data_IF_474992877582
#
_entry.id   IF_474992877582
#
_cell.length_a   1.000
_cell.length_b   1.000
_cell.length_c   1.000
_cell.angle_alpha   90.00
_cell.angle_beta   90.00
_cell.angle_gamma   90.00
#
_symmetry.space_group_name_H-M   'P 1'
#
loop_
_entity.id
_entity.type
_entity.pdbx_description
1 polymer ?
#
# COMPACT_ATOMS: atom_id res chain seq x y z
N UNK A 1 10.66 -45.55 2.26
CA UNK A 1 11.60 -44.40 2.33
C UNK A 1 12.08 -45.28 0.43
N UNK A 2 11.50 -44.25 -0.36
CA UNK A 2 11.90 -44.49 -1.71
C UNK A 2 13.19 -43.45 -2.39
N UNK A 3 14.12 -44.42 -3.02
CA UNK A 3 15.14 -43.68 -3.63
C UNK A 3 14.90 -42.60 -4.92
N UNK A 4 14.79 -41.01 -4.60
CA UNK A 4 14.42 -39.82 -6.03
C UNK A 4 15.33 -40.27 -6.98
N UNK A 5 15.23 -40.53 -8.17
CA UNK A 5 15.72 -40.87 -9.10
C UNK A 5 16.05 -39.12 -10.54
N UNK A 6 16.17 -38.20 -9.91
CA UNK A 6 16.46 -37.36 -10.99
C UNK A 6 17.88 -36.40 -10.55
N UNK A 7 18.61 -35.97 -11.32
CA UNK A 7 19.44 -35.03 -11.18
C UNK A 7 19.38 -34.26 -12.97
N UNK A 8 18.54 -33.20 -12.47
CA UNK A 8 18.56 -32.00 -13.43
C UNK A 8 19.40 -30.73 -13.94
N UNK A 9 20.24 -30.99 -15.23
CA UNK A 9 21.64 -30.15 -15.68
C UNK A 9 20.60 -29.13 -15.75
N UNK A 10 20.82 -27.53 -15.36
CA UNK A 10 20.42 -26.43 -15.64
C UNK A 10 19.89 -26.35 -17.07
N UNK A 11 19.37 -26.73 -17.73
CA UNK A 11 18.69 -25.33 -18.85
C UNK A 11 17.05 -25.50 -19.29
N UNK A 12 16.65 -26.75 -19.09
CA UNK A 12 14.97 -27.20 -19.58
C UNK A 12 14.66 -28.20 -18.51
N UNK A 13 13.64 -28.21 -18.28
CA UNK A 13 13.01 -29.03 -16.80
C UNK A 13 12.04 -29.31 -18.38
N UNK A 14 11.40 -30.78 -18.04
CA UNK A 14 10.37 -31.05 -18.96
C UNK A 14 8.89 -30.45 -18.54
N UNK A 15 7.92 -30.45 -19.12
CA UNK A 15 6.53 -30.84 -18.22
C UNK A 15 6.44 -31.51 -17.31
N UNK A 16 7.16 -32.85 -17.55
CA UNK A 16 6.73 -33.88 -16.34
C UNK A 16 7.51 -33.57 -15.04
N UNK A 17 9.11 -33.04 -15.53
CA UNK A 17 9.51 -32.59 -14.25
C UNK A 17 9.42 -31.84 -13.61
N UNK A 18 8.51 -30.73 -14.51
CA UNK A 18 7.87 -29.60 -13.81
C UNK A 18 7.14 -30.00 -12.89
N UNK A 19 5.96 -30.59 -13.40
CA UNK A 19 4.88 -31.31 -12.59
C UNK A 19 5.27 -31.82 -11.21
N UNK A 20 6.37 -32.69 -11.63
CA UNK A 20 7.02 -33.37 -10.22
C UNK A 20 7.70 -32.41 -9.23
N UNK A 21 8.38 -31.09 -9.48
CA UNK A 21 8.86 -30.49 -8.33
C UNK A 21 8.05 -29.47 -7.78
N UNK A 22 6.36 -29.45 -8.91
CA UNK A 22 5.92 -28.86 -8.32
C UNK A 22 4.70 -29.69 -7.04
N UNK A 23 4.65 -30.72 -7.53
CA UNK A 23 4.24 -31.82 -6.40
C UNK A 23 5.08 -31.74 -5.02
N UNK A 24 5.98 -31.45 -5.50
CA UNK A 24 7.34 -31.50 -4.02
C UNK A 24 6.94 -29.99 -2.83
N UNK A 25 7.23 -28.52 -3.96
CA UNK A 25 6.64 -27.76 -3.87
C UNK A 25 5.10 -27.55 -2.95
N UNK A 26 3.92 -28.66 -3.64
CA UNK A 26 3.25 -28.56 -2.80
C UNK A 26 2.66 -29.39 -1.48
N UNK A 27 3.64 -30.64 -1.70
CA UNK A 27 4.27 -31.48 -0.48
C UNK A 27 4.37 -30.54 0.74
N UNK A 28 5.77 -29.52 0.37
CA UNK A 28 6.40 -28.93 1.39
C UNK A 28 5.13 -27.81 2.28
N UNK A 29 4.45 -27.30 1.13
CA UNK A 29 3.42 -26.14 1.31
C UNK A 29 2.55 -26.70 2.39
N UNK A 30 2.26 -28.02 2.03
CA UNK A 30 1.20 -28.64 2.76
C UNK A 30 1.78 -29.08 4.39
N UNK A 31 2.79 -29.98 4.25
CA UNK A 31 3.04 -30.64 5.50
C UNK A 31 4.48 -30.25 5.94
N UNK A 32 5.05 -29.39 5.54
CA UNK A 32 6.20 -28.02 6.34
C UNK A 32 5.22 -26.52 6.27
N UNK A 33 4.85 -26.36 6.29
CA UNK A 33 3.88 -24.69 6.12
C UNK A 33 4.33 -23.81 6.82
N UNK A 34 5.33 -24.40 8.10
CA UNK A 34 6.07 -22.75 8.58
C UNK A 34 7.59 -22.61 8.00
N UNK A 35 7.80 -23.99 7.13
CA UNK A 35 8.69 -24.00 6.60
C UNK A 35 8.81 -23.13 5.24
N UNK A 36 7.90 -23.40 4.48
CA UNK A 36 7.11 -22.70 3.14
C UNK A 36 6.65 -21.15 2.98
N UNK A 37 6.42 -20.67 4.44
CA UNK A 37 6.22 -19.47 5.41
C UNK A 37 7.66 -18.52 4.63
N UNK A 38 8.66 -19.19 5.11
CA UNK A 38 9.95 -18.55 4.93
C UNK A 38 10.44 -17.99 3.40
N UNK A 39 10.15 -18.63 2.52
CA UNK A 39 10.26 -18.65 0.55
C UNK A 39 9.34 -17.71 0.16
N UNK A 40 8.16 -17.66 0.62
CA UNK A 40 6.87 -16.73 -0.70
C UNK A 40 5.97 -17.29 -1.42
N UNK A 41 6.74 -17.54 -2.30
CA UNK A 41 6.47 -18.37 -3.46
C UNK A 41 6.61 -19.63 -3.24
N UNK A 42 6.12 -20.32 -4.40
CA UNK A 42 6.33 -21.67 -4.67
C UNK A 42 7.65 -21.73 -5.67
N UNK A 43 7.72 -20.66 -6.78
CA UNK A 43 8.90 -20.53 -7.48
C UNK A 43 10.14 -20.48 -6.70
N UNK A 44 10.37 -19.55 -5.88
CA UNK A 44 11.85 -19.83 -5.05
C UNK A 44 11.79 -21.12 -4.49
N UNK A 45 11.01 -21.60 -3.89
CA UNK A 45 11.44 -22.62 -3.42
C UNK A 45 11.84 -23.82 -4.66
N UNK A 46 10.96 -23.81 -5.71
CA UNK A 46 11.15 -24.43 -6.64
C UNK A 46 12.60 -24.40 -7.19
N UNK A 47 12.98 -23.08 -7.27
CA UNK A 47 14.40 -22.64 -7.48
C UNK A 47 15.31 -23.50 -6.84
N UNK A 48 15.26 -23.50 -5.25
CA UNK A 48 16.55 -23.68 -4.97
C UNK A 48 16.51 -25.38 -4.43
N UNK A 49 15.30 -26.01 -4.76
CA UNK A 49 15.05 -27.27 -5.15
C UNK A 49 15.93 -27.32 -6.23
N UNK A 50 15.96 -26.84 -6.97
CA UNK A 50 16.50 -27.19 -8.85
C UNK A 50 18.36 -26.93 -8.27
N UNK A 51 18.19 -26.07 -7.90
CA UNK A 51 19.58 -25.89 -6.95
C UNK A 51 20.50 -27.07 -5.93
N UNK A 52 19.90 -27.44 -5.10
CA UNK A 52 20.02 -28.16 -4.40
C UNK A 52 20.17 -29.91 -5.20
N UNK A 53 19.28 -29.96 -6.14
CA UNK A 53 19.42 -31.39 -7.13
C UNK A 53 20.42 -31.62 -7.59
N UNK A 54 20.82 -29.97 -8.21
CA UNK A 54 22.38 -29.83 -9.05
C UNK A 54 23.88 -30.78 -8.12
N UNK A 55 23.79 -30.45 -6.51
CA UNK A 55 24.78 -31.28 -6.21
C UNK A 55 24.88 -32.06 -5.86
N UNK A 56 23.51 -32.50 -5.33
CA UNK A 56 23.20 -33.58 -4.35
C UNK A 56 23.22 -35.18 -5.29
N UNK A 57 24.17 -36.12 -4.68
CA UNK A 57 24.19 -37.66 -5.41
C UNK A 57 23.32 -38.32 -4.95
N UNK A 58 22.38 -37.95 -4.71
CA UNK A 58 21.32 -38.99 -3.77
C UNK A 58 20.63 -38.15 -3.12
N UNK A 59 19.65 -37.44 -3.62
CA UNK A 59 18.17 -36.58 -3.21
C UNK A 59 16.96 -37.46 -2.68
N UNK A 60 16.72 -36.95 -1.35
CA UNK A 60 15.17 -37.65 -0.62
C UNK A 60 14.76 -36.16 0.27
N UNK A 61 13.30 -36.72 -0.10
CA UNK A 61 12.29 -35.46 0.44
C UNK A 61 12.85 -34.91 1.71
N UNK A 62 13.65 -35.99 2.53
CA UNK A 62 13.75 -35.73 3.69
C UNK A 62 15.10 -34.83 3.72
N UNK A 63 16.14 -35.02 2.59
CA UNK A 63 17.31 -34.24 2.51
C UNK A 63 17.15 -32.67 2.02
N UNK A 64 16.16 -32.61 0.68
CA UNK A 64 15.53 -31.52 0.34
C UNK A 64 15.04 -30.45 1.55
N UNK A 65 14.02 -31.16 2.52
CA UNK A 65 13.63 -30.32 3.50
C UNK A 65 14.21 -29.90 4.26
N UNK A 66 15.09 -30.65 4.52
CA UNK A 66 16.38 -30.40 5.47
C UNK A 66 17.47 -29.91 5.30
N UNK A 67 17.87 -29.19 3.53
CA UNK A 67 18.36 -28.32 3.05
C UNK A 67 17.59 -26.99 3.19
N UNK A 68 16.73 -26.87 2.46
CA UNK A 68 15.78 -25.67 2.70
C UNK A 68 15.57 -24.86 4.26
N UNK A 69 15.84 -26.13 5.01
CA UNK A 69 15.65 -25.59 6.77
C UNK A 69 17.62 -24.95 7.01
N UNK A 70 18.14 -25.73 6.37
CA UNK A 70 19.13 -25.35 6.39
C UNK A 70 19.41 -23.79 6.00
N UNK A 71 19.36 -24.02 4.37
CA UNK A 71 19.05 -22.24 4.06
C UNK A 71 18.73 -21.38 4.54
N UNK A 72 17.08 -21.75 5.06
CA UNK A 72 16.28 -20.63 5.59
C UNK A 72 16.65 -20.25 7.39
N UNK A 73 17.52 -20.92 7.92
CA UNK A 73 18.20 -20.79 8.59
C UNK A 73 19.74 -20.05 8.85
N UNK A 74 20.29 -20.08 7.92
CA UNK A 74 21.57 -19.27 7.53
C UNK A 74 21.03 -17.82 7.48
N UNK A 75 19.79 -17.75 6.50
CA UNK A 75 19.47 -16.26 6.21
C UNK A 75 18.47 -16.24 7.07
N UNK A 76 18.88 -15.46 8.46
CA UNK A 76 18.49 -15.84 9.81
C UNK A 76 17.42 -14.00 9.67
N UNK A 77 18.06 -13.22 9.20
CA UNK A 77 17.67 -11.79 9.55
C UNK A 77 18.32 -10.79 8.45
N UNK A 78 17.26 -10.23 7.37
CA UNK A 78 17.41 -8.78 6.57
C UNK A 78 17.77 -7.33 7.41
N UNK A 79 18.50 -6.55 7.41
CA UNK A 79 18.14 -4.87 7.82
C UNK A 79 17.98 -4.70 6.05
N UNK A 80 16.74 -4.29 6.05
CA UNK A 80 16.14 -3.72 4.36
C UNK A 80 15.67 -2.08 4.98
N UNK A 81 15.77 -1.45 3.57
CA UNK A 81 15.75 -0.07 3.74
C UNK A 81 14.76 -0.15 2.59
N UNK A 82 13.56 1.00 3.28
CA UNK A 82 12.02 1.71 2.38
C UNK A 82 12.36 2.56 2.28
N UNK A 83 12.55 2.84 1.16
CA UNK A 83 12.93 4.57 0.86
C UNK A 83 11.44 5.04 0.59
N UNK A 84 11.41 6.10 1.31
CA UNK A 84 10.06 7.45 1.42
C UNK A 84 9.86 8.53 0.67
N UNK A 85 9.57 8.46 -0.42
CA UNK A 85 9.06 9.80 -1.33
C UNK A 85 8.57 10.68 -0.59
N UNK A 86 8.59 11.89 -0.70
CA UNK A 86 7.45 13.21 -0.04
C UNK A 86 7.28 13.19 1.37
N UNK A 87 7.96 12.47 2.14
CA UNK A 87 7.83 12.42 3.39
C UNK A 87 8.62 12.98 4.42
N UNK A 88 8.49 14.13 4.97
CA UNK A 88 9.46 14.61 6.06
C UNK A 88 9.33 14.04 7.50
N UNK A 89 10.05 13.30 8.53
CA UNK A 89 9.70 12.56 9.67
C UNK A 89 9.93 14.35 10.92
N UNK A 90 9.42 13.82 11.88
CA UNK A 90 9.55 14.76 12.46
C UNK A 90 10.46 15.12 13.59
N UNK A 91 11.54 14.06 13.36
CA UNK A 91 12.92 13.88 14.43
C UNK A 91 13.79 13.37 13.15
N UNK A 92 15.09 13.30 13.38
CA UNK A 92 15.97 12.67 12.29
C UNK A 92 15.68 10.89 12.40
N UNK A 93 15.55 10.41 14.09
CA UNK A 93 15.60 9.39 14.08
C UNK A 93 14.55 8.91 15.26
N UNK A 94 14.13 7.55 14.56
CA UNK A 94 12.79 7.21 15.13
C UNK A 94 12.36 6.21 15.57
N UNK A 95 12.65 5.27 16.52
CA UNK A 95 12.02 3.68 16.83
C UNK A 95 10.73 3.78 16.42
N UNK A 96 10.41 3.01 16.06
CA UNK A 96 9.25 2.51 16.06
C UNK A 96 8.32 1.17 16.01
N UNK A 97 9.46 0.31 16.72
CA UNK A 97 8.90 -0.89 17.06
C UNK A 97 10.11 -1.73 17.34
N UNK A 98 10.41 -2.70 18.15
CA UNK A 98 12.07 -3.81 17.98
C UNK A 98 12.66 -3.58 17.15
N UNK A 99 11.47 -3.50 15.67
CA UNK A 99 12.37 -4.18 14.50
C UNK A 99 12.43 -3.29 13.09
N UNK A 100 11.73 -2.07 13.09
CA UNK A 100 11.53 -1.38 13.12
C UNK A 100 11.99 0.25 12.90
N UNK A 101 12.50 1.11 12.75
CA UNK A 101 13.08 2.11 12.53
C UNK A 101 12.17 3.28 11.52
N UNK A 102 12.05 4.87 12.19
CA UNK A 102 11.91 5.69 10.47
C UNK A 102 13.24 6.70 10.62
N UNK A 103 14.02 6.67 9.56
CA UNK A 103 15.50 8.09 9.70
C UNK A 103 15.17 8.72 8.84
N UNK A 104 15.72 9.87 8.62
CA UNK A 104 15.38 11.11 7.94
C UNK A 104 16.32 10.65 7.02
N UNK A 105 16.33 11.17 5.48
CA UNK A 105 17.34 11.19 4.61
C UNK A 105 17.98 11.84 4.44
N UNK A 106 19.26 12.16 4.04
CA UNK A 106 20.22 13.68 4.01
C UNK A 106 18.98 14.44 2.92
N UNK A 107 18.84 15.52 3.26
CA UNK A 107 18.43 16.68 2.22
C UNK A 107 19.58 17.12 1.98
N UNK A 108 21.13 17.69 2.27
CA UNK A 108 22.12 18.19 1.27
C UNK A 108 21.95 17.84 0.14
N UNK A 109 22.69 18.92 -0.71
CA UNK A 109 22.37 18.68 -1.93
C UNK A 109 24.07 18.79 -2.63
N UNK A 110 24.83 18.88 -1.53
CA UNK A 110 26.80 18.68 -1.31
C UNK A 110 26.88 16.99 -0.66
N UNK A 111 27.62 16.62 -1.58
CA UNK A 111 28.28 15.33 -0.98
C UNK A 111 29.32 15.57 0.24
N UNK A 112 28.39 16.22 1.71
CA UNK A 112 29.18 15.93 2.73
C UNK A 112 29.77 14.74 2.99
N UNK A 113 31.52 14.74 2.73
CA UNK A 113 32.00 13.48 3.40
C UNK A 113 31.85 12.94 4.93
N UNK A 114 31.45 14.18 5.30
CA UNK A 114 30.67 13.52 6.94
C UNK A 114 29.63 14.29 7.30
N UNK A 115 28.94 14.41 6.97
CA UNK A 115 27.63 14.87 7.17
C UNK A 115 26.46 14.27 8.78
N UNK A 116 25.67 14.62 9.37
CA UNK A 116 24.75 14.17 10.17
C UNK A 116 24.63 12.86 10.20
N UNK A 117 24.63 12.41 9.24
CA UNK A 117 24.64 10.73 8.70
C UNK A 117 25.22 10.05 9.75
N UNK A 118 26.21 10.35 10.11
CA UNK A 118 27.13 9.09 11.51
C UNK A 118 26.46 9.10 12.54
N UNK A 119 25.64 9.91 13.00
CA UNK A 119 24.59 10.13 13.80
C UNK A 119 23.52 8.80 14.12
N UNK A 120 22.77 8.98 12.62
CA UNK A 120 21.96 7.87 12.35
C UNK A 120 22.66 6.33 12.35
N UNK A 121 23.47 6.38 11.01
CA UNK A 121 24.65 5.33 11.63
C UNK A 121 24.53 4.85 12.51
N UNK A 122 24.76 4.77 14.19
CA UNK A 122 25.38 4.49 15.05
C UNK A 122 23.54 4.26 15.75
N UNK A 123 22.61 5.08 15.58
CA UNK A 123 21.68 4.91 16.26
C UNK A 123 20.64 3.76 15.66
N UNK A 124 20.92 3.46 14.35
CA UNK A 124 20.53 2.62 13.88
C UNK A 124 20.97 0.82 14.40
N UNK A 125 22.74 1.27 14.32
CA UNK A 125 23.24 0.00 14.86
C UNK A 125 22.72 -0.65 16.35
N UNK A 126 22.34 0.52 17.40
CA UNK A 126 22.10 0.72 18.69
C UNK A 126 20.77 0.14 18.22
N UNK A 127 19.47 0.29 17.65
CA UNK A 127 18.58 -0.10 17.87
C UNK A 127 17.81 -1.57 16.95
N UNK A 128 18.62 -1.76 15.99
CA UNK A 128 18.25 -2.79 15.27
C UNK A 128 19.83 -4.17 15.34
N UNK A 129 20.69 -3.79 15.93
CA UNK A 129 21.90 -4.49 15.83
C UNK A 129 22.99 -4.67 14.81
N UNK A 130 22.59 -3.76 13.34
CA UNK A 130 23.30 -3.59 12.58
C UNK A 130 22.90 -2.26 11.86
N UNK A 131 24.29 -1.99 11.15
CA UNK A 131 24.42 -0.70 10.47
C UNK A 131 23.78 -0.77 9.37
N UNK A 132 23.40 0.57 8.71
CA UNK A 132 22.57 0.43 7.10
C UNK A 132 22.34 2.18 7.09
N UNK A 133 23.02 2.90 6.23
CA UNK A 133 23.27 4.24 5.92
C UNK A 133 22.04 4.95 4.83
N UNK A 134 20.86 5.08 5.57
CA UNK A 134 19.44 5.85 4.50
C UNK A 134 20.08 6.60 3.65
N UNK A 135 19.31 6.03 2.31
CA UNK A 135 19.78 7.13 1.11
C UNK A 135 19.63 8.57 1.37
N UNK A 136 20.22 9.08 0.81
CA UNK A 136 19.61 10.50 0.66
C UNK A 136 18.55 11.27 -0.29
N UNK A 137 18.30 12.58 -0.15
CA UNK A 137 17.21 13.04 -1.30
C UNK A 137 17.98 13.43 -2.69
N UNK A 138 19.53 13.54 -2.82
CA UNK A 138 20.33 13.29 -3.80
C UNK A 138 21.01 12.42 -4.53
N UNK A 139 20.51 12.06 -5.62
CA UNK A 139 21.40 11.07 -6.02
C UNK A 139 22.33 11.29 -7.11
N UNK A 140 23.62 11.25 -6.54
CA UNK A 140 24.73 11.66 -7.18
C UNK A 140 24.86 10.29 -8.29
N UNK A 141 25.47 10.71 -9.87
CA UNK A 141 26.21 9.38 -10.42
C UNK A 141 27.18 9.01 -9.99
N UNK A 142 27.16 7.77 -10.01
CA UNK A 142 28.71 7.10 -9.55
C UNK A 142 29.67 6.89 -11.00
N UNK A 143 29.61 7.68 -12.39
CA UNK A 143 30.39 7.84 -13.35
C UNK A 143 31.55 9.02 -12.59
N UNK A 144 31.45 10.06 -11.53
CA UNK A 144 32.58 11.15 -11.54
C UNK A 144 33.69 10.33 -10.74
N UNK A 145 33.62 9.15 -10.55
CA UNK A 145 34.85 8.65 -9.58
C UNK A 145 36.08 8.02 -10.91
N UNK A 146 35.64 7.28 -11.97
CA UNK A 146 36.17 6.53 -12.82
C UNK A 146 37.52 6.66 -13.27
N UNK A 147 36.97 8.36 -13.90
CA UNK A 147 37.59 9.23 -15.47
C UNK A 147 38.10 10.39 -14.81
N UNK A 148 39.57 10.59 -14.42
CA UNK A 148 40.00 11.86 -13.80
C UNK A 148 39.49 13.37 -14.86
N UNK A 149 38.21 13.31 -15.67
CA UNK A 149 37.70 13.56 -16.70
C UNK A 149 36.59 15.10 -16.03
N UNK A 150 36.06 16.32 -16.50
CA UNK A 150 35.65 17.10 -16.01
C UNK A 150 34.04 16.82 -16.18
N UNK A 151 33.89 15.58 -15.78
CA UNK A 151 32.54 15.03 -15.57
C UNK A 151 31.69 14.89 -14.26
N UNK A 152 32.61 16.51 -13.43
CA UNK A 152 31.90 17.15 -12.29
C UNK A 152 30.40 17.86 -13.13
N UNK A 153 29.75 17.84 -13.62
CA UNK A 153 28.26 18.65 -14.54
C UNK A 153 27.59 17.69 -14.67
N UNK A 154 27.52 16.85 -13.97
CA UNK A 154 26.03 16.37 -13.72
C UNK A 154 25.32 16.91 -12.34
N UNK A 155 24.33 17.49 -12.23
CA UNK A 155 23.73 17.69 -10.88
C UNK A 155 23.05 16.83 -10.65
N UNK A 156 22.97 16.70 -9.31
CA UNK A 156 22.28 15.98 -8.34
C UNK A 156 20.74 15.57 -8.61
N UNK A 157 20.27 14.50 -8.69
CA UNK A 157 19.18 13.67 -9.43
C UNK A 157 18.05 14.14 -7.75
N UNK A 158 17.47 15.12 -7.80
CA UNK A 158 16.43 15.21 -6.92
C UNK A 158 15.22 14.01 -6.75
N UNK A 159 15.58 13.23 -6.39
CA UNK A 159 14.55 11.89 -5.23
C UNK A 159 13.59 12.24 -5.27
N UNK A 160 13.38 13.28 -4.61
CA UNK A 160 12.07 13.64 -3.00
C UNK A 160 11.97 12.98 -2.28
N UNK A 161 13.50 11.76 -2.06
CA UNK A 161 13.47 10.60 -1.17
C UNK A 161 13.65 11.20 0.31
N UNK A 162 12.99 11.66 1.15
CA UNK A 162 13.34 12.67 2.41
C UNK A 162 13.26 11.74 4.16
N UNK A 163 12.47 10.69 3.71
CA UNK A 163 12.84 9.37 5.00
C UNK A 163 13.22 8.15 4.11
N UNK A 164 13.58 7.46 5.40
CA UNK A 164 13.72 5.79 5.25
C UNK A 164 13.10 5.20 6.44
N UNK A 165 12.31 3.83 6.04
CA UNK A 165 11.80 2.90 6.61
C UNK A 165 12.67 1.39 6.90
N UNK A 166 13.56 1.37 8.13
CA UNK A 166 14.33 0.52 8.22
C UNK A 166 13.67 -0.81 9.10
N UNK A 167 13.79 -1.89 8.20
CA UNK A 167 13.31 -3.06 9.06
C UNK A 167 14.38 -3.94 9.37
N UNK A 168 14.40 -4.83 10.36
CA UNK A 168 15.04 -5.52 10.55
C UNK A 168 13.85 -7.33 10.15
N UNK A 169 14.05 -7.81 9.02
CA UNK A 169 13.07 -8.73 9.03
C UNK A 169 13.38 -10.00 9.11
N UNK A 170 12.86 -11.25 9.42
CA UNK A 170 13.45 -12.87 9.05
C UNK A 170 13.00 -13.48 7.68
N UNK A 171 13.48 -14.59 7.23
CA UNK A 171 13.08 -15.22 5.91
C UNK A 171 14.34 -14.88 4.82
N UNK A 172 14.06 -15.75 3.83
CA UNK A 172 14.89 -15.47 3.04
C UNK A 172 14.71 -13.62 2.15
N UNK A 173 15.72 -13.64 1.22
CA UNK A 173 16.00 -11.93 1.03
C UNK A 173 14.81 -11.46 0.34
N UNK A 174 14.13 -12.51 -0.40
CA UNK A 174 13.02 -11.96 -1.05
C UNK A 174 11.82 -12.18 0.18
N UNK A 175 11.13 -12.89 0.79
CA UNK A 175 10.41 -12.30 1.84
C UNK A 175 10.81 -11.28 2.69
N UNK A 176 11.73 -10.91 3.01
CA UNK A 176 11.85 -9.89 4.18
C UNK A 176 11.69 -8.46 3.13
N UNK A 177 12.14 -8.54 2.28
CA UNK A 177 12.40 -7.28 1.32
C UNK A 177 10.78 -6.86 1.31
N UNK A 178 9.63 -7.92 0.67
CA UNK A 178 8.74 -8.26 0.23
C UNK A 178 7.86 -7.89 1.76
N UNK A 179 8.11 -8.25 2.87
CA UNK A 179 7.48 -7.86 3.94
C UNK A 179 7.71 -6.36 4.34
N UNK A 180 9.40 -5.97 4.52
CA UNK A 180 9.73 -4.62 4.50
C UNK A 180 8.26 -3.49 3.80
N UNK A 181 8.35 -4.06 2.42
CA UNK A 181 7.99 -3.24 1.62
C UNK A 181 6.22 -2.75 1.87
N UNK A 182 5.91 -4.63 2.20
CA UNK A 182 4.10 -4.33 2.67
C UNK A 182 4.05 -3.71 3.63
N UNK A 183 4.91 -3.42 4.74
CA UNK A 183 4.77 -2.92 6.51
C UNK A 183 4.86 -1.47 5.78
N UNK A 184 6.03 -1.10 5.08
CA UNK A 184 6.16 0.42 5.00
C UNK A 184 4.83 0.97 4.29
N UNK A 185 4.07 0.22 3.15
CA UNK A 185 2.99 0.42 2.43
C UNK A 185 1.97 1.01 3.39
N UNK A 186 1.19 0.53 4.55
CA UNK A 186 0.89 0.01 5.22
C UNK A 186 0.37 1.28 6.36
N UNK A 187 2.08 1.05 6.46
CA UNK A 187 2.41 2.55 7.94
C UNK A 187 2.13 3.47 7.21
N UNK A 188 2.73 4.09 5.84
CA UNK A 188 2.08 4.96 5.33
C UNK A 188 0.80 5.49 5.02
N UNK A 189 0.15 4.51 4.62
CA UNK A 189 -1.67 4.39 4.51
C UNK A 189 -2.28 5.19 5.78
N UNK A 190 -1.26 4.19 6.80
CA UNK A 190 -2.49 4.16 8.53
C UNK A 190 -1.83 5.50 8.73
N UNK A 191 -0.72 6.34 8.78
CA UNK A 191 -0.10 7.85 8.59
C UNK A 191 -0.99 8.72 8.15
N UNK A 192 -1.65 8.53 6.86
CA UNK A 192 -2.29 8.96 6.04
C UNK A 192 -4.00 9.67 6.30
N UNK A 193 -3.95 8.17 6.93
CA UNK A 193 -5.97 8.20 7.75
C UNK A 193 -5.84 8.73 8.99
N UNK A 194 -4.54 9.01 9.89
CA UNK A 194 -4.69 9.67 11.07
C UNK A 194 -5.01 11.10 10.26
N UNK A 195 -3.62 11.85 9.87
CA UNK A 195 -3.24 12.66 9.21
C UNK A 195 -3.27 13.34 8.05
N UNK A 196 -4.42 12.87 7.38
CA UNK A 196 -4.77 13.60 6.28
C UNK A 196 -3.79 14.59 5.06
N UNK A 197 -3.51 14.69 4.31
CA UNK A 197 -2.94 15.59 3.93
C UNK A 197 -3.42 17.03 3.86
N UNK A 198 -3.88 18.03 4.96
CA UNK A 198 -4.32 19.25 4.67
C UNK A 198 -3.61 20.30 3.83
N UNK A 199 -4.18 21.47 3.88
CA UNK A 199 -3.61 22.59 2.89
C UNK A 199 -2.62 22.71 3.78
N UNK A 200 -1.41 22.65 3.50
CA UNK A 200 -0.34 23.05 4.44
C UNK A 200 -0.09 24.82 3.83
N UNK A 201 0.65 25.15 4.54
CA UNK A 201 1.05 26.87 4.14
C UNK A 201 1.59 26.83 2.59
N UNK A 202 2.01 25.07 1.91
CA UNK A 202 1.87 24.89 0.47
C UNK A 202 0.48 24.29 0.12
N UNK A 203 0.42 24.96 -0.69
CA UNK A 203 -0.91 25.41 -1.48
C UNK A 203 -1.30 23.81 -1.77
N UNK A 204 -0.68 22.85 -2.04
CA UNK A 204 -1.03 21.37 -1.90
C UNK A 204 0.20 20.41 -1.38
N UNK A 205 -0.15 19.31 -0.46
CA UNK A 205 1.10 18.96 -0.26
C UNK A 205 1.20 17.31 -1.49
N UNK A 206 2.05 16.81 -1.42
CA UNK A 206 1.75 15.39 -2.20
C UNK A 206 1.61 14.01 -0.85
N UNK A 207 1.23 13.17 -1.35
CA UNK A 207 0.79 11.96 -0.76
C UNK A 207 2.05 11.34 -0.89
N UNK A 208 2.52 11.02 0.41
CA UNK A 208 3.82 9.97 0.56
C UNK A 208 3.80 8.58 -0.03
N UNK A 209 4.98 8.42 -0.91
CA UNK A 209 5.07 6.85 -1.45
C UNK A 209 6.00 6.35 -0.97
N UNK A 210 6.16 4.87 -1.06
CA UNK A 210 7.12 3.86 -1.01
C UNK A 210 8.14 4.06 -2.58
N UNK A 211 9.39 4.40 -2.58
CA UNK A 211 10.03 4.46 -3.87
C UNK A 211 10.39 3.20 -4.32
N UNK A 212 10.02 1.78 -5.17
CA UNK A 212 10.15 1.12 -5.69
C UNK A 212 10.10 1.64 -7.19
N UNK A 213 11.07 2.33 -7.60
CA UNK A 213 11.89 2.60 -8.96
C UNK A 213 10.48 3.30 -9.86
N UNK A 214 10.46 4.57 -9.74
CA UNK A 214 9.41 5.46 -10.70
C UNK A 214 9.70 6.68 -10.28
N UNK A 215 9.96 8.16 -10.81
CA UNK A 215 9.71 9.75 -10.67
C UNK A 215 8.91 9.71 -9.76
N UNK A 216 9.28 10.39 -8.35
CA UNK A 216 8.41 10.84 -7.65
C UNK A 216 7.67 12.16 -8.28
N UNK A 217 6.25 12.15 -7.50
CA UNK A 217 5.47 12.83 -8.32
C UNK A 217 5.20 14.49 -9.17
N UNK A 218 5.30 13.85 -10.31
CA UNK A 218 4.47 14.70 -11.71
C UNK A 218 4.88 16.21 -10.83
N UNK A 219 5.38 16.63 -11.71
CA UNK A 219 5.51 18.38 -12.41
C UNK A 219 4.07 18.00 -13.24
N UNK A 220 3.23 18.08 -12.96
CA UNK A 220 1.91 17.94 -14.19
C UNK A 220 2.26 18.94 -14.81
N UNK A 221 3.28 18.59 -16.55
CA UNK A 221 3.00 19.64 -17.36
C UNK A 221 1.72 19.74 -17.93
N UNK A 222 0.93 20.75 -17.86
CA UNK A 222 -0.20 21.05 -18.54
C UNK A 222 0.12 20.16 -19.74
N UNK A 223 -1.31 19.53 -20.13
CA UNK A 223 -1.49 19.16 -21.05
C UNK A 223 -1.62 20.28 -22.06
N UNK A 224 -0.76 20.82 -23.39
CA UNK A 224 -1.05 21.23 -24.84
C UNK A 224 -2.15 20.85 -25.31
N UNK A 225 -3.50 21.87 -25.20
CA UNK A 225 -4.53 21.33 -25.91
C UNK A 225 -4.99 22.76 -26.90
N UNK A 226 -5.17 22.30 -27.67
CA UNK A 226 -6.16 23.29 -28.87
C UNK A 226 -7.62 22.60 -28.87
N UNK A 227 -8.49 23.63 -29.50
CA UNK A 227 -10.04 23.67 -29.53
C UNK A 227 -10.20 22.73 -31.03
N UNK A 228 -10.45 21.33 -31.45
CA UNK A 228 -10.58 21.12 -32.43
C UNK A 228 -11.34 21.62 -33.68
N UNK A 229 -11.09 22.26 -34.51
CA UNK A 229 -11.47 23.41 -35.02
C UNK A 229 -11.27 22.97 -36.69
N UNK A 230 -11.58 22.38 -37.14
CA UNK A 230 -11.36 21.65 -38.36
C UNK A 230 -11.26 22.36 -39.78
N UNK A 231 -12.19 23.64 -39.44
CA UNK A 231 -12.50 24.94 -40.79
C UNK A 231 -12.17 26.07 -40.46
N UNK A 232 -10.75 26.07 -39.48
CA UNK A 232 -10.46 27.68 -39.32
C UNK A 232 -8.92 27.75 -39.80
N UNK A 233 -8.87 28.17 -40.75
CA UNK A 233 -7.76 28.59 -40.99
C UNK A 233 -7.45 30.15 -40.56
N UNK A 234 -5.73 30.29 -39.42
CA UNK A 234 -5.47 31.08 -38.83
C UNK A 234 -6.54 31.94 -37.49
N UNK A 235 -6.33 31.32 -36.85
CA UNK A 235 -6.73 32.26 -35.65
C UNK A 235 -5.92 31.79 -34.12
N UNK A 236 -4.89 32.82 -33.47
CA UNK A 236 -4.18 33.08 -32.07
C UNK A 236 -4.11 31.76 -31.66
N UNK A 237 -3.41 30.80 -31.40
CA UNK A 237 -3.12 30.13 -30.16
C UNK A 237 -3.07 30.52 -29.00
N UNK A 238 -3.97 30.08 -28.22
CA UNK A 238 -4.90 30.60 -26.99
C UNK A 238 -3.49 29.82 -26.49
N UNK A 239 -2.82 30.15 -26.04
CA UNK A 239 -1.69 29.11 -24.32
C UNK A 239 -2.28 29.80 -23.66
N UNK A 240 -2.98 29.13 -23.04
CA UNK A 240 -3.43 29.24 -21.37
C UNK A 240 -2.29 28.47 -20.84
N UNK A 241 -1.61 29.12 -19.59
CA UNK A 241 0.04 28.53 -19.41
C UNK A 241 0.59 27.27 -18.69
N UNK A 242 1.61 26.87 -18.69
CA UNK A 242 2.13 26.23 -18.56
C UNK A 242 2.07 26.45 -16.52
N UNK A 243 1.19 25.84 -15.93
CA UNK A 243 1.10 25.79 -14.77
C UNK A 243 1.63 24.73 -13.55
N UNK A 244 3.47 24.96 -13.28
CA UNK A 244 4.01 24.47 -12.68
C UNK A 244 3.38 24.94 -11.08
N UNK A 245 2.76 23.48 -10.72
CA UNK A 245 2.27 23.45 -8.86
C UNK A 245 3.71 23.08 -8.37
N UNK A 246 3.91 23.61 -7.62
CA UNK A 246 4.90 23.32 -6.84
C UNK A 246 4.39 22.88 -5.56
N UNK A 247 4.30 21.35 -5.47
CA UNK A 247 4.08 20.85 -4.19
C UNK A 247 5.21 20.66 -3.00
N UNK A 248 4.88 20.97 -1.56
CA UNK A 248 5.49 20.35 -0.74
C UNK A 248 5.53 19.00 0.18
N UNK A 249 6.29 18.52 1.19
CA UNK A 249 6.63 17.44 1.52
C UNK A 249 5.29 17.66 2.23
N UNK A 250 4.91 16.20 2.67
CA UNK A 250 4.14 15.50 3.33
C UNK A 250 4.77 15.31 4.85
N UNK A 251 4.36 16.04 6.09
CA UNK A 251 4.62 16.42 7.20
C UNK A 251 3.97 15.54 7.73
N UNK A 252 4.63 14.27 8.62
CA UNK A 252 4.22 13.53 9.64
C UNK A 252 3.77 14.56 11.17
N UNK A 253 3.19 13.72 11.74
CA UNK A 253 2.69 14.61 13.12
C UNK A 253 4.00 14.48 13.98
N UNK A 254 3.84 15.20 15.10
CA UNK A 254 5.17 15.17 15.97
C UNK A 254 4.73 14.22 17.16
N UNK A 255 3.33 13.52 17.29
CA UNK A 255 2.30 12.56 18.33
C UNK A 255 3.28 11.51 18.08
N UNK A 256 3.82 11.00 19.21
CA UNK A 256 4.43 9.38 19.13
C UNK A 256 3.56 8.58 19.04
N UNK A 257 2.05 8.46 20.03
CA UNK A 257 1.45 7.63 19.76
C UNK A 257 0.94 7.09 18.49
N UNK A 258 0.61 8.48 18.02
CA UNK A 258 0.16 8.45 16.10
C UNK A 258 1.64 7.99 15.50
N UNK A 259 2.50 7.91 15.34
CA UNK A 259 3.79 8.00 14.81
C UNK A 259 3.92 5.57 14.38
N UNK A 260 3.67 5.55 15.92
CA UNK A 260 3.72 4.39 16.42
C UNK A 260 2.87 3.43 16.11
N UNK A 261 1.46 4.24 15.91
CA UNK A 261 -0.03 3.65 15.75
C UNK A 261 0.25 2.22 14.66
N UNK A 262 0.92 3.00 13.53
CA UNK A 262 0.98 1.12 12.49
C UNK A 262 1.44 0.20 12.92
N UNK A 263 2.54 0.09 13.55
CA UNK A 263 3.10 -0.70 13.76
C UNK A 263 2.62 -1.52 14.97
N UNK A 264 2.07 -0.83 16.08
CA UNK A 264 1.62 -0.78 17.27
C UNK A 264 0.07 -2.21 16.70
N UNK A 265 -0.59 -1.41 15.22
CA UNK A 265 -1.89 -2.48 14.95
C UNK A 265 -1.52 -3.25 14.40
N UNK A 266 0.13 -3.41 13.58
CA UNK A 266 0.85 -4.93 12.97
C UNK A 266 0.25 -5.62 13.78
N UNK A 267 1.44 -5.13 14.97
CA UNK A 267 1.54 -6.42 16.02
C UNK A 267 0.47 -6.95 16.78
N UNK A 268 -0.12 -6.14 17.25
CA UNK A 268 -1.49 -6.33 17.51
C UNK A 268 -2.65 -7.86 16.43
N UNK A 269 -2.28 -7.16 15.40
CA UNK A 269 -2.92 -8.09 14.22
C UNK A 269 -2.05 -9.15 14.03
N UNK A 270 -0.80 -9.21 14.13
CA UNK A 270 0.10 -10.42 13.79
C UNK A 270 -0.39 -11.24 15.85
N UNK A 271 -1.21 -11.03 16.99
CA UNK A 271 -1.32 -11.61 17.83
C UNK A 271 -2.94 -12.12 17.86
N UNK A 272 -3.35 -11.91 16.92
CA UNK A 272 -4.93 -11.92 16.23
C UNK A 272 -5.43 -10.95 16.82
N UNK A 273 -5.71 -9.56 16.44
CA UNK A 273 -6.20 -8.31 16.74
C UNK A 273 -7.06 -8.53 15.79
N UNK A 274 -8.42 -8.96 15.68
CA UNK A 274 -9.34 -8.44 14.29
C UNK A 274 -9.63 -7.55 13.91
N UNK A 275 -10.09 -6.42 15.16
CA UNK A 275 -10.05 -5.05 15.07
C UNK A 275 -8.79 -4.38 14.66
N UNK A 276 -7.78 -4.58 14.84
CA UNK A 276 -6.23 -3.65 14.26
C UNK A 276 -6.26 -4.32 12.76
N UNK A 277 -6.33 -5.61 12.64
CA UNK A 277 -6.61 -6.26 11.17
C UNK A 277 -7.24 -5.18 10.39
N UNK A 278 -8.40 -5.36 10.25
CA UNK A 278 -9.97 -4.38 9.83
C UNK A 278 -9.10 -2.83 9.47
N UNK A 279 -8.76 -2.12 10.66
CA UNK A 279 -8.66 -0.45 10.48
C UNK A 279 -7.49 -0.88 9.83
N UNK A 280 -6.16 -1.28 9.63
CA UNK A 280 -5.04 -1.69 8.76
C UNK A 280 -5.49 -1.64 7.33
N UNK A 281 -6.49 -2.80 7.37
CA UNK A 281 -7.08 -3.04 5.71
C UNK A 281 -7.85 -1.88 5.14
N UNK A 282 -9.02 -1.31 6.28
CA UNK A 282 -9.30 0.24 5.58
C UNK A 282 -8.46 1.13 5.54
N UNK A 283 -6.97 1.30 6.15
CA UNK A 283 -6.38 2.80 6.25
C UNK A 283 -5.87 2.24 4.75
N UNK A 284 -5.29 1.17 4.57
CA UNK A 284 -4.42 0.93 3.18
C UNK A 284 -5.80 0.95 1.63
N UNK A 285 -7.17 0.44 1.85
CA UNK A 285 -7.78 0.64 1.35
C UNK A 285 -8.32 2.43 0.80
N UNK A 286 -8.49 2.88 1.67
CA UNK A 286 -8.67 4.08 1.42
C UNK A 286 -7.32 5.10 1.19
N UNK A 287 -6.40 4.60 1.06
CA UNK A 287 -5.04 5.38 0.74
C UNK A 287 -4.65 5.05 -0.89
N UNK A 288 -5.41 3.85 -1.31
CA UNK A 288 -5.21 3.16 -2.49
C UNK A 288 -6.61 4.27 -3.37
N UNK A 289 -7.42 4.66 -2.52
CA UNK A 289 -8.76 5.26 -3.22
C UNK A 289 -8.30 6.70 -3.68
N UNK A 290 -7.30 7.28 -2.42
CA UNK A 290 -7.31 8.78 -2.80
C UNK A 290 -6.14 8.74 -3.89
N UNK A 291 -5.32 7.84 -4.32
CA UNK A 291 -4.39 7.87 -5.62
C UNK A 291 -4.48 7.35 -6.78
N UNK A 292 -5.84 7.15 -7.01
CA UNK A 292 -6.50 7.05 -8.38
C UNK A 292 -6.44 8.42 -9.09
N UNK A 293 -5.28 8.27 -10.28
CA UNK A 293 -5.26 9.77 -10.39
C UNK A 293 -6.20 10.66 -11.64
N UNK A 294 -7.61 10.12 -12.02
CA UNK A 294 -8.10 9.75 -13.16
C UNK A 294 -9.22 10.19 -12.68
N UNK A 295 -10.66 10.65 -12.96
CA UNK A 295 -11.99 10.94 -12.55
C UNK A 295 -12.61 9.86 -13.09
N UNK A 296 -11.96 9.25 -14.57
CA UNK A 296 -12.54 8.35 -15.22
C UNK A 296 -12.51 6.87 -14.56
N UNK A 297 -11.54 6.70 -13.75
CA UNK A 297 -11.22 5.50 -12.92
C UNK A 297 -12.13 5.44 -11.52
N UNK A 298 -12.93 6.24 -11.37
CA UNK A 298 -13.91 6.34 -10.00
C UNK A 298 -14.37 5.19 -9.53
N UNK A 299 -14.60 4.40 -10.35
CA UNK A 299 -14.64 2.92 -10.23
C UNK A 299 -13.60 1.76 -8.88
N UNK A 300 -12.78 2.19 -9.51
CA UNK A 300 -11.89 1.62 -8.57
C UNK A 300 -11.14 2.40 -6.88
N UNK A 301 -11.79 3.69 -7.45
CA UNK A 301 -11.49 4.33 -5.97
C UNK A 301 -13.12 3.92 -5.34
N UNK A 302 -13.87 3.63 -6.07
CA UNK A 302 -15.38 2.74 -5.31
C UNK A 302 -14.92 1.57 -4.66
N UNK A 303 -14.65 0.65 -5.61
CA UNK A 303 -14.08 -0.66 -5.17
C UNK A 303 -13.09 -0.49 -3.83
N UNK A 304 -12.40 0.79 -4.02
CA UNK A 304 -11.19 0.73 -2.18
C UNK A 304 -12.06 1.26 -1.38
N UNK A 305 -12.92 2.21 -1.77
CA UNK A 305 -13.77 2.68 -0.53
C UNK A 305 -14.63 1.79 0.44
N UNK A 306 -15.15 1.55 -1.22
CA UNK A 306 -16.70 -0.28 -0.32
C UNK A 306 -15.43 -1.13 0.20
N UNK A 307 -14.16 -1.76 -0.11
CA UNK A 307 -13.31 -2.64 0.48
C UNK A 307 -13.25 -2.12 1.83
N UNK A 308 -12.57 -0.85 1.93
CA UNK A 308 -12.70 -0.38 3.43
C UNK A 308 -13.50 -0.17 4.22
N UNK A 309 -15.01 0.27 3.64
CA UNK A 309 -16.18 0.27 4.46
C UNK A 309 -16.52 -1.55 5.11
N UNK A 310 -16.13 -2.57 3.91
CA UNK A 310 -16.57 -4.09 4.22
C UNK A 310 -15.17 -3.95 5.69
N UNK A 311 -14.24 -3.92 5.53
CA UNK A 311 -12.87 -4.36 6.21
C UNK A 311 -13.71 -4.11 7.62
N UNK A 312 -14.19 -2.54 7.69
CA UNK A 312 -14.27 -1.56 9.29
C UNK A 312 -15.56 -2.90 9.93
N UNK A 313 -16.61 -2.98 9.07
CA UNK A 313 -17.97 -4.03 9.25
C UNK A 313 -17.54 -5.48 9.48
N UNK A 314 -16.14 -6.15 9.03
CA UNK A 314 -15.85 -7.61 9.22
C UNK A 314 -16.21 -8.20 10.24
N UNK A 315 -17.12 -8.78 10.50
CA UNK A 315 -17.10 -9.46 12.11
C UNK A 315 -15.67 -11.01 12.12
N UNK A 316 -15.14 -10.39 12.95
CA UNK A 316 -14.09 -11.33 13.76
C UNK A 316 -14.36 -11.56 14.81
N UNK A 317 -13.81 -12.37 15.50
CA UNK A 317 -14.46 -14.13 16.05
C UNK A 317 -15.24 -13.97 16.93
N UNK A 318 -14.82 -12.31 17.48
CA UNK A 318 -16.21 -11.68 18.77
C UNK A 318 -17.29 -10.70 18.22
N UNK A 319 -17.53 -10.72 16.65
CA UNK A 319 -18.23 -9.62 16.28
C UNK A 319 -19.47 -10.23 15.47
N UNK A 320 -20.75 -9.97 16.10
CA UNK A 320 -21.88 -10.85 15.74
C UNK A 320 -22.83 -9.74 15.11
N UNK A 321 -23.65 -10.39 14.27
CA UNK A 321 -24.75 -9.53 13.13
C UNK A 321 -24.05 -9.25 11.74
N UNK A 322 -24.94 -9.06 10.63
CA UNK A 322 -25.02 -8.78 9.52
C UNK A 322 -23.62 -7.26 9.13
N UNK A 323 -22.86 -6.95 8.12
CA UNK A 323 -22.50 -6.23 7.84
C UNK A 323 -22.83 -5.30 8.02
N UNK A 324 -23.81 -4.86 7.33
CA UNK A 324 -24.94 -3.93 6.59
C UNK A 324 -25.41 -3.17 8.31
N UNK A 325 -26.04 -4.20 9.21
CA UNK A 325 -26.28 -3.38 10.43
C UNK A 325 -25.31 -2.92 11.30
N UNK A 326 -24.01 -3.80 11.40
CA UNK A 326 -23.13 -2.73 12.06
C UNK A 326 -22.72 -2.02 11.66
N UNK A 327 -22.63 -1.44 10.01
CA UNK A 327 -22.48 -0.10 9.67
C UNK A 327 -23.70 0.95 9.65
N UNK A 328 -24.82 0.66 9.61
CA UNK A 328 -25.60 1.21 10.62
C UNK A 328 -25.52 1.77 12.38
N UNK A 329 -25.14 0.73 13.00
CA UNK A 329 -24.76 1.03 14.39
C UNK A 329 -23.82 1.80 14.64
N UNK A 330 -22.38 1.88 13.37
CA UNK A 330 -21.37 2.44 13.45
C UNK A 330 -21.74 3.89 12.76
N UNK A 331 -22.70 4.04 12.12
CA UNK A 331 -23.22 5.70 11.42
C UNK A 331 -23.67 6.26 12.45
N UNK A 332 -24.99 5.30 13.55
CA UNK A 332 -24.92 5.80 14.81
C UNK A 332 -24.42 6.31 15.87
N UNK A 333 -23.36 5.38 16.26
CA UNK A 333 -22.41 5.44 17.26
C UNK A 333 -21.35 6.60 17.25
N UNK A 334 -21.10 6.96 15.98
CA UNK A 334 -19.97 7.84 15.63
C UNK A 334 -20.34 9.01 15.17
N UNK A 335 -22.08 9.02 15.34
CA UNK A 335 -23.04 10.62 14.81
C UNK A 335 -22.53 11.33 13.45
N UNK A 336 -21.68 9.95 12.20
CA UNK A 336 -21.17 10.42 11.09
C UNK A 336 -22.38 11.07 10.37
N UNK A 337 -23.60 11.18 10.08
CA UNK A 337 -24.83 11.92 9.65
C UNK A 337 -24.75 13.61 10.34
N UNK A 338 -24.42 13.57 11.23
CA UNK A 338 -24.36 14.89 11.96
C UNK A 338 -23.08 15.60 11.59
N UNK A 339 -22.10 15.17 11.18
CA UNK A 339 -20.58 15.18 10.80
C UNK A 339 -20.39 15.36 9.44
N UNK A 340 -21.07 14.80 8.65
CA UNK A 340 -20.86 14.82 7.18
C UNK A 340 -21.83 16.37 6.86
N UNK A 341 -23.60 16.77 7.39
CA UNK A 341 -23.99 17.50 7.57
C UNK A 341 -23.12 18.84 8.12
N UNK A 342 -21.99 18.78 9.21
CA UNK A 342 -21.11 19.92 9.73
C UNK A 342 -20.36 20.16 8.87
N UNK A 343 -20.40 19.42 7.52
CA UNK A 343 -18.74 19.54 6.33
C UNK A 343 -19.73 20.07 5.16
N UNK A 344 -21.06 20.08 5.30
CA UNK A 344 -21.91 21.05 3.93
C UNK A 344 -23.08 19.99 3.30
N UNK A 345 -22.76 18.89 3.43
CA UNK A 345 -23.97 17.95 2.95
C UNK A 345 -24.87 17.86 3.17
N UNK A 346 -26.12 17.57 2.41
CA UNK A 346 -27.69 17.47 2.58
C UNK A 346 -27.96 16.02 3.08
N UNK A 347 -28.82 16.53 3.73
CA UNK A 347 -29.26 15.11 4.29
C UNK A 347 -29.79 13.79 3.60
N UNK A 348 -30.83 14.64 2.57
CA UNK A 348 -30.74 13.65 1.12
C UNK A 348 -29.98 12.81 0.48
N UNK A 349 -28.69 13.66 -0.19
CA UNK A 349 -27.52 12.56 -0.35
C UNK A 349 -26.72 12.30 0.76
N UNK A 350 -26.93 12.64 2.06
CA UNK A 350 -26.54 11.46 2.84
C UNK A 350 -27.00 9.92 2.53
N UNK A 351 -28.67 9.65 2.40
CA UNK A 351 -29.56 8.96 2.58
C UNK A 351 -28.75 7.52 1.36
N UNK A 352 -28.99 9.02 -0.08
CA UNK A 352 -29.13 8.50 -0.67
C UNK A 352 -27.56 7.45 -1.07
N UNK A 353 -26.41 8.54 -0.35
CA UNK A 353 -25.42 7.50 -0.73
C UNK A 353 -25.26 6.64 0.56
N UNK A 354 -25.63 6.24 1.53
CA UNK A 354 -25.83 5.25 2.58
C UNK A 354 -26.55 4.10 1.52
N UNK A 355 -28.12 4.15 0.92
CA UNK A 355 -28.41 3.23 0.27
C UNK A 355 -27.44 2.68 -0.33
N UNK A 356 -26.76 3.64 -1.78
CA UNK A 356 -26.19 3.13 -2.44
C UNK A 356 -24.95 2.21 -2.18
N UNK A 357 -24.20 2.59 -0.91
CA UNK A 357 -23.36 1.92 0.05
C UNK A 357 -23.77 0.09 0.09
N UNK A 358 -24.99 -0.13 -0.03
CA UNK A 358 -25.47 -1.04 0.36
C UNK A 358 -25.38 -2.00 -1.03
N UNK A 359 -25.73 -1.11 -2.28
CA UNK A 359 -25.79 -1.45 -3.71
C UNK A 359 -24.68 -1.75 -4.49
N UNK A 360 -23.64 -1.33 -3.81
CA UNK A 360 -22.24 -1.42 -4.69
C UNK A 360 -21.79 -2.66 -4.21
N UNK A 361 -21.94 -3.57 -3.96
CA UNK A 361 -21.42 -5.03 -3.43
C UNK A 361 -21.85 -5.61 -4.87
N UNK A 362 -22.97 -5.33 -5.48
CA UNK A 362 -23.89 -5.94 -6.66
C UNK A 362 -23.27 -5.07 -7.66
N UNK A 363 -23.17 -3.92 -7.91
CA UNK A 363 -22.23 -3.71 -9.04
C UNK A 363 -20.77 -4.22 -8.99
N UNK A 364 -20.08 -4.28 -8.39
CA UNK A 364 -18.75 -4.43 -7.76
C UNK A 364 -18.60 -6.27 -8.57
N UNK A 365 -19.26 -6.82 -8.30
CA UNK A 365 -19.29 -8.31 -8.28
C UNK A 365 -19.83 -8.49 -9.87
N UNK A 366 -20.55 -7.33 -10.73
CA UNK A 366 -21.43 -8.18 -11.70
C UNK A 366 -20.37 -7.32 -12.58
N UNK A 367 -19.40 -6.32 -12.33
CA UNK A 367 -19.12 -4.89 -13.60
C UNK A 367 -17.33 -5.53 -13.92
N UNK A 368 -16.79 -6.12 -14.68
CA UNK A 368 -15.82 -5.64 -15.09
C UNK A 368 -15.08 -4.26 -15.39
N UNK A 369 -15.98 -3.82 -16.43
CA UNK A 369 -15.91 -3.23 -17.89
C UNK A 369 -16.42 -1.52 -17.70
N UNK A 370 -16.41 -0.99 -16.80
CA UNK A 370 -17.14 0.07 -15.96
C UNK A 370 -16.28 1.73 -16.97
N UNK A 371 -15.03 1.26 -16.84
CA UNK A 371 -14.38 2.87 -18.00
C UNK A 371 -15.20 2.61 -19.10
N UNK A 372 -15.92 1.74 -19.52
CA UNK A 372 -16.23 1.54 -21.32
C UNK A 372 -17.76 2.13 -21.23
N UNK A 373 -19.06 1.92 -20.08
CA UNK A 373 -19.63 2.10 -19.80
C UNK A 373 -19.81 3.74 -19.30
N UNK A 374 -18.97 4.61 -18.74
CA UNK A 374 -18.69 6.02 -18.71
C UNK A 374 -18.40 6.21 -20.09
N UNK A 375 -17.74 5.80 -21.26
CA UNK A 375 -17.28 6.10 -22.39
C UNK A 375 -18.75 5.34 -23.70
N UNK A 376 -19.93 5.32 -22.83
CA UNK A 376 -21.28 4.87 -23.32
C UNK A 376 -20.48 3.52 -24.44
N UNK A 377 -19.87 3.01 -23.91
CA UNK A 377 -19.83 1.49 -24.53
C UNK A 377 -20.18 0.75 -23.67
N UNK A 378 -20.59 -0.60 -24.53
CA UNK A 378 -22.15 -0.25 -25.77
C UNK A 378 -22.80 0.43 -25.22
N UNK A 379 -23.94 1.12 -26.09
CA UNK A 379 -24.84 2.37 -26.20
C UNK A 379 -26.54 1.95 -25.54
N UNK A 380 -26.47 0.37 -24.92
CA UNK A 380 -27.83 0.07 -24.51
C UNK A 380 -27.42 -1.07 -23.78
N UNK A 381 -26.75 -1.14 -23.18
CA UNK A 381 -26.32 -2.18 -21.38
C UNK A 381 -27.50 -2.40 -20.61
N UNK A 382 -28.60 -3.47 -20.94
CA UNK A 382 -29.61 -3.22 -19.30
C UNK A 382 -28.83 -4.59 -18.90
N UNK A 383 -28.27 -4.28 -17.21
CA UNK A 383 -28.16 -5.18 -16.25
C UNK A 383 -29.11 -5.77 -15.06
N UNK A 384 -29.89 -6.78 -14.86
CA UNK A 384 -30.22 -7.53 -14.03
C UNK A 384 -29.06 -7.51 -12.78
N UNK A 385 -29.30 -7.03 -11.53
CA UNK A 385 -28.75 -7.66 -10.67
C UNK A 385 -29.68 -8.43 -9.55
N UNK A 386 -28.87 -8.80 -8.62
CA UNK A 386 -29.07 -9.62 -7.77
C UNK A 386 -30.73 -9.33 -7.14
N UNK A 387 -31.54 -10.28 -7.23
CA UNK A 387 -32.61 -10.15 -6.67
C UNK A 387 -33.84 -9.17 -7.98
N UNK A 388 -33.39 -9.71 -9.16
CA UNK A 388 -34.37 -8.83 -10.12
C UNK A 388 -34.75 -7.84 -10.84
N UNK A 389 -33.58 -6.83 -10.15
CA UNK A 389 -34.04 -5.23 -10.27
C UNK A 389 -33.00 -5.07 -11.49
N UNK A 390 -33.68 -4.53 -12.41
CA UNK A 390 -32.56 -4.30 -13.69
C UNK A 390 -32.23 -2.68 -12.99
N UNK A 391 -30.90 -2.54 -14.11
CA UNK A 391 -30.61 -1.02 -13.99
C UNK A 391 -29.84 -0.74 -15.64
N UNK A 392 -30.36 0.20 -15.99
CA UNK A 392 -30.32 0.84 -17.24
C UNK A 392 -28.48 1.29 -17.41
N UNK A 393 -28.16 1.45 -18.46
CA UNK A 393 -27.04 2.28 -18.93
C UNK A 393 -26.94 3.22 -18.27
N UNK A 394 -27.51 3.78 -18.46
CA UNK A 394 -27.96 5.68 -17.59
C UNK A 394 -28.16 5.64 -15.95
N UNK A 395 -28.41 4.42 -15.64
CA UNK A 395 -28.81 4.03 -13.92
C UNK A 395 -27.53 3.86 -13.63
N UNK A 396 -26.71 3.01 -14.63
CA UNK A 396 -25.21 2.49 -14.01
C UNK A 396 -23.94 2.92 -14.23
N UNK A 397 -24.05 4.49 -15.14
CA UNK A 397 -23.30 5.47 -15.65
C UNK A 397 -22.70 5.95 -14.40
N UNK A 398 -21.62 5.50 -14.19
CA UNK A 398 -20.75 6.17 -12.71
C UNK A 398 -21.12 7.67 -12.60
N UNK A 399 -21.21 8.27 -13.57
CA UNK A 399 -21.75 9.70 -13.65
C UNK A 399 -22.75 9.95 -12.94
N UNK A 400 -23.81 9.12 -12.42
CA UNK A 400 -25.04 9.30 -11.49
C UNK A 400 -24.66 8.86 -9.91
N UNK A 401 -23.45 7.59 -9.70
CA UNK A 401 -22.89 7.49 -8.74
C UNK A 401 -21.89 8.20 -8.30
N UNK A 402 -21.23 9.08 -9.21
CA UNK A 402 -19.90 10.09 -8.74
C UNK A 402 -20.56 11.47 -7.83
N UNK A 403 -21.83 11.68 -7.75
CA UNK A 403 -22.29 12.80 -7.57
C UNK A 403 -22.36 12.25 -5.84
N UNK A 404 -22.88 11.12 -5.25
CA UNK A 404 -23.15 10.74 -4.25
C UNK A 404 -22.15 10.24 -3.30
N UNK A 405 -21.04 9.94 -4.14
CA UNK A 405 -19.72 9.44 -4.25
C UNK A 405 -18.68 10.03 -2.54
N UNK A 406 -18.78 11.05 -3.18
CA UNK A 406 -17.86 12.21 -1.96
C UNK A 406 -18.52 12.14 -0.64
N UNK A 407 -19.56 11.75 -0.42
CA UNK A 407 -20.30 11.38 1.05
C UNK A 407 -20.25 9.94 1.40
N UNK A 408 -20.08 9.53 0.71
CA UNK A 408 -19.77 7.81 0.96
C UNK A 408 -18.58 7.56 1.31
N UNK A 409 -17.77 8.23 0.70
CA UNK A 409 -15.91 8.41 1.16
C UNK A 409 -16.03 8.95 2.02
N UNK A 410 -16.44 10.44 2.38
CA UNK A 410 -16.16 11.23 3.59
C UNK A 410 -16.31 10.44 4.88
N UNK A 411 -17.77 9.78 4.72
CA UNK A 411 -17.92 8.70 6.10
C UNK A 411 -17.05 7.56 6.48
N UNK A 412 -16.73 6.83 4.81
CA UNK A 412 -15.94 5.90 5.52
C UNK A 412 -14.59 6.44 6.23
N UNK A 413 -14.13 7.29 5.40
CA UNK A 413 -12.94 7.66 6.01
C UNK A 413 -12.58 8.76 7.69
N UNK A 414 -13.99 9.50 7.06
CA UNK A 414 -14.51 9.79 9.05
C UNK A 414 -14.93 8.56 9.73
N UNK A 415 -15.28 7.56 9.80
CA UNK A 415 -15.55 6.29 10.56
C UNK A 415 -14.14 5.47 10.80
N UNK A 416 -13.35 5.17 9.65
CA UNK A 416 -12.11 4.68 10.16
C UNK A 416 -11.01 5.77 10.83
N UNK A 417 -10.88 7.02 10.69
CA UNK A 417 -10.04 7.57 11.59
C UNK A 417 -10.68 7.78 12.92
N UNK A 418 -11.74 7.47 13.16
CA UNK A 418 -11.95 8.06 14.50
C UNK A 418 -12.17 6.51 15.00
N UNK A 419 -12.49 5.69 14.27
CA UNK A 419 -12.02 4.18 15.23
C UNK A 419 -10.55 4.11 15.02
N UNK A 420 -9.58 4.51 14.10
CA UNK A 420 -8.41 4.49 14.55
C UNK A 420 -7.70 5.10 15.47
N UNK A 421 -8.23 6.90 16.01
CA UNK A 421 -8.07 7.30 16.73
C UNK A 421 -8.54 6.57 18.61
N UNK A 422 -9.49 5.91 18.45
CA UNK A 422 -10.21 5.55 19.40
C UNK A 422 -9.53 4.42 19.73
N UNK A 423 -8.65 3.53 19.33
CA UNK A 423 -8.13 2.26 18.91
C UNK A 423 -6.77 2.42 19.95
N UNK A 424 -6.02 3.34 19.20
CA UNK A 424 -4.85 3.72 19.89
C UNK A 424 -5.43 4.62 21.24
N UNK A 425 -6.10 5.21 21.52
CA UNK A 425 -6.79 5.42 22.72
C UNK A 425 -7.12 4.80 23.87
N UNK A 426 -7.49 3.65 23.31
CA UNK A 426 -8.00 2.70 24.21
C UNK A 426 -7.12 1.04 24.28
N UNK A 427 -5.67 1.39 23.50
CA UNK A 427 -4.69 0.14 23.59
C UNK A 427 -4.96 -0.85 23.04
N UNK A 428 -6.06 -0.51 21.80
CA UNK A 428 -6.46 -2.14 20.77
C UNK A 428 -6.95 -2.77 21.27
N UNK A 429 -7.84 -2.68 22.33
CA UNK A 429 -8.89 -3.05 23.20
C UNK A 429 -9.96 -3.50 22.27
N UNK A 430 -10.14 -5.17 21.43
CA UNK A 430 -11.34 -5.45 20.48
C UNK A 430 -12.27 -4.92 21.24
N UNK A 431 -12.56 -5.79 22.89
CA UNK A 431 -14.05 -5.05 23.24
C UNK A 431 -14.34 -3.90 23.36
N UNK A 432 -13.46 -3.06 23.70
CA UNK A 432 -14.24 -1.60 23.48
C UNK A 432 -14.46 -1.32 22.42
N UNK A 433 -12.98 -1.49 21.27
CA UNK A 433 -13.66 -1.56 19.71
C UNK A 433 -14.91 -2.34 19.25
N UNK A 434 -15.48 -3.27 19.57
CA UNK A 434 -16.64 -3.92 18.94
C UNK A 434 -17.92 -3.31 19.89
N UNK A 435 -17.92 -2.77 21.06
CA UNK A 435 -19.10 -2.08 21.40
C UNK A 435 -19.15 -0.79 20.65
N UNK A 436 -18.59 -0.31 19.40
CA UNK A 436 -19.22 0.57 18.33
C UNK A 436 -19.99 0.92 17.90
N UNK A 437 -20.10 -1.11 17.17
CA UNK A 437 -21.00 -1.46 16.26
C UNK A 437 -22.37 -2.46 17.11
N UNK A 438 -22.58 -2.05 18.28
CA UNK A 438 -23.78 -2.76 18.81
C UNK A 438 -24.10 -1.54 19.33
#
# INVERSE_FOLDING_TARGET
MTSWPFTFPQQHLTDGETRLLYQVVRYIRNQHGSLYRKFLYDQTIADDIVEYLTEAKSPTLASVVRDLRARAKKQSAWLVEVQLANLLPPVEACPLGPRAMLVRGDSSRERVRWGPHLTDVFVVKRHLGDELTPRGRWLHSPAGRERGGNDAGRDPVDTRVFASLLFAEDGTEEVAMSLAQTRARIAVAFWCLLSPPRRTKHRRPVWPTVTNWAPVPHIRFGVIRKEYEPSFRMGRKSRRGAMITEFGPYELTKSEAYLLAPFRAMDAAHRGNDAALNLLSAARSLYLAARIPNDLESTERLVHVWRAKEALCQAGLRGCGKANARWEALVRNLQLRDKLVSRGYALDEIDEAFELAQSLRDLTTHFPDDVLVNLNYPEKRKVVLTRGRTLSAESIGLAYVADDWPVLSAAVHLAARRLAKAAIRDGWDERKFHRRFT
#
